data_IF_879007719213
#
_entry.id   IF_879007719213
#
_cell.length_a   1.000
_cell.length_b   1.000
_cell.length_c   1.000
_cell.angle_alpha   90.00
_cell.angle_beta   90.00
_cell.angle_gamma   90.00
#
_symmetry.space_group_name_H-M   'P 1'
#
loop_
_entity.id
_entity.type
_entity.pdbx_description
1 polymer ?
#
# COMPACT_ATOMS: atom_id res chain seq x y z
N UNK A 1 15.33 5.31 -11.83
CA UNK A 1 14.07 6.30 -11.51
C UNK A 1 14.05 4.93 -10.74
N UNK A 2 12.42 5.80 -9.87
CA UNK A 2 11.42 5.29 -8.81
C UNK A 2 10.42 6.16 -8.82
N UNK A 3 9.33 5.18 -8.98
CA UNK A 3 7.87 5.75 -8.85
C UNK A 3 7.59 5.90 -7.16
N UNK A 4 6.93 6.93 -6.66
CA UNK A 4 6.54 6.71 -5.57
C UNK A 4 4.87 6.67 -5.10
N UNK A 5 4.12 6.47 -4.41
CA UNK A 5 2.82 6.36 -4.71
C UNK A 5 2.67 6.55 -2.86
N UNK A 6 1.29 7.74 -2.74
CA UNK A 6 0.55 8.26 -1.04
C UNK A 6 -0.85 8.50 -1.66
N UNK A 7 -1.83 8.29 -0.83
CA UNK A 7 -2.98 8.40 -0.85
C UNK A 7 -3.55 9.80 -0.40
N UNK A 8 -2.77 10.33 1.07
CA UNK A 8 -3.46 11.58 1.41
C UNK A 8 -2.33 12.30 1.99
N UNK A 9 -2.44 13.61 2.20
CA UNK A 9 -1.78 14.65 2.24
C UNK A 9 -0.98 14.58 3.09
N UNK A 10 -1.02 13.96 4.21
CA UNK A 10 -0.53 13.91 5.30
C UNK A 10 0.73 12.24 4.87
N UNK A 11 0.72 11.55 4.34
CA UNK A 11 1.73 10.92 3.81
C UNK A 11 2.53 11.40 2.94
N UNK A 12 1.72 12.02 1.87
CA UNK A 12 2.57 13.13 0.48
C UNK A 12 3.54 14.06 1.69
N UNK A 13 3.32 14.98 2.74
CA UNK A 13 4.21 15.36 3.65
C UNK A 13 5.18 14.81 4.22
N UNK A 14 4.76 13.46 4.83
CA UNK A 14 5.87 12.87 5.54
C UNK A 14 6.48 12.20 4.29
N UNK A 15 6.67 11.87 3.00
CA UNK A 15 7.41 11.37 2.02
C UNK A 15 8.10 12.76 1.66
N UNK A 16 7.70 13.87 1.23
CA UNK A 16 8.44 14.54 0.79
C UNK A 16 9.65 15.28 1.79
N UNK A 17 8.83 15.38 2.81
CA UNK A 17 9.89 16.06 3.87
C UNK A 17 11.28 14.89 4.06
N UNK A 18 11.11 13.78 4.41
CA UNK A 18 12.16 12.64 4.08
C UNK A 18 12.97 12.65 3.49
N UNK A 19 12.17 12.31 1.91
CA UNK A 19 13.39 12.44 0.68
C UNK A 19 13.58 13.84 0.07
N UNK A 20 13.25 14.41 0.55
CA UNK A 20 13.58 16.25 0.77
C UNK A 20 13.11 16.83 -0.80
N UNK A 21 12.14 16.24 -1.36
CA UNK A 21 11.53 16.32 -3.05
C UNK A 21 11.55 17.91 -2.82
N UNK A 22 10.95 18.51 -4.29
CA UNK A 22 10.77 19.69 -4.26
C UNK A 22 9.63 19.86 -4.04
N UNK A 23 9.29 21.73 -3.62
CA UNK A 23 7.80 22.25 -3.13
C UNK A 23 6.65 22.16 -3.69
N UNK A 24 7.13 22.38 -4.86
CA UNK A 24 6.28 23.06 -6.47
C UNK A 24 5.71 21.53 -6.90
N UNK A 25 4.67 20.95 -7.59
CA UNK A 25 4.16 20.20 -7.72
C UNK A 25 4.25 19.92 -9.64
N UNK A 26 4.62 19.19 -10.54
CA UNK A 26 4.21 19.34 -11.96
C UNK A 26 2.49 18.53 -11.85
N UNK A 27 1.85 19.62 -11.86
CA UNK A 27 0.44 19.17 -12.49
C UNK A 27 0.27 18.23 -13.57
N UNK A 28 0.05 17.13 -13.79
CA UNK A 28 -0.18 16.07 -15.14
C UNK A 28 -2.15 15.47 -14.66
N UNK A 29 -2.68 16.37 -15.13
CA UNK A 29 -3.93 15.92 -15.02
C UNK A 29 -4.94 16.47 -13.52
N UNK A 30 -5.22 15.94 -12.71
CA UNK A 30 -5.68 16.14 -11.56
C UNK A 30 -4.72 15.50 -10.58
N UNK A 31 -3.56 14.97 -11.32
CA UNK A 31 -2.38 14.31 -10.15
C UNK A 31 -1.50 15.16 -9.92
N UNK A 32 -1.08 15.33 -8.50
CA UNK A 32 0.65 16.43 -8.31
C UNK A 32 1.48 15.31 -8.15
N UNK A 33 2.17 15.50 -8.91
CA UNK A 33 3.79 15.01 -8.88
C UNK A 33 5.25 16.07 -8.58
N UNK A 34 5.71 15.24 -7.48
CA UNK A 34 6.60 16.26 -7.46
C UNK A 34 8.33 14.99 -7.72
N UNK A 35 9.06 15.74 -7.89
CA UNK A 35 10.69 15.32 -8.67
C UNK A 35 11.31 16.23 -7.63
N UNK A 36 12.33 14.80 -7.51
CA UNK A 36 13.47 15.22 -6.95
C UNK A 36 14.54 14.34 -7.10
N UNK A 37 15.60 14.76 -6.70
CA UNK A 37 16.91 13.19 -6.36
C UNK A 37 16.67 13.14 -4.98
N UNK A 38 16.93 11.61 -4.62
CA UNK A 38 17.45 11.15 -3.33
C UNK A 38 18.33 10.12 -3.88
N UNK A 39 19.67 10.48 -2.44
CA UNK A 39 20.92 9.54 -2.64
C UNK A 39 21.52 9.42 -4.26
N UNK A 40 21.46 10.54 -5.55
CA UNK A 40 21.77 10.74 -6.60
C UNK A 40 20.76 10.12 -7.45
N UNK A 41 19.67 9.23 -7.21
CA UNK A 41 18.36 8.53 -8.00
C UNK A 41 17.24 9.43 -8.18
N UNK A 42 17.03 9.41 -9.20
CA UNK A 42 15.59 10.09 -9.42
C UNK A 42 14.10 10.11 -8.70
N UNK A 43 13.44 10.48 -8.26
CA UNK A 43 12.45 9.97 -7.36
C UNK A 43 11.24 10.69 -7.95
N UNK A 44 9.89 10.23 -8.33
CA UNK A 44 8.83 11.34 -8.90
C UNK A 44 7.77 10.53 -8.02
N UNK A 45 7.05 11.38 -6.97
CA UNK A 45 6.03 10.77 -6.00
C UNK A 45 5.06 11.49 -6.42
N UNK A 46 3.52 11.01 -6.18
CA UNK A 46 2.33 11.15 -6.85
C UNK A 46 1.73 10.86 -5.58
N UNK A 47 1.05 12.39 -5.36
CA UNK A 47 -0.75 12.05 -5.08
C UNK A 47 -1.45 11.47 -5.49
N UNK A 48 -2.15 10.32 -5.16
CA UNK A 48 -3.02 9.54 -5.93
C UNK A 48 -4.47 10.35 -5.93
N UNK A 49 -4.72 10.03 -4.26
CA UNK A 49 -5.80 10.35 -3.48
C UNK A 49 -6.55 8.60 -3.66
N UNK A 50 -7.59 8.91 -1.97
CA UNK A 50 -8.21 7.53 -1.50
C UNK A 50 -8.30 7.11 -3.08
N UNK A 51 -8.90 5.45 -2.78
CA UNK A 51 -9.82 4.57 -3.58
C UNK A 51 -9.06 3.87 -4.80
N UNK A 52 -9.22 3.56 -5.54
CA UNK A 52 -8.66 2.16 -6.06
C UNK A 52 -8.67 3.18 -7.34
N UNK A 53 -9.52 3.69 -8.20
CA UNK A 53 -9.68 4.25 -9.39
C UNK A 53 -8.44 5.48 -9.05
N UNK A 54 -8.46 6.51 -8.04
CA UNK A 54 -7.30 7.11 -8.12
C UNK A 54 -6.15 6.81 -7.98
N UNK A 55 -5.84 5.88 -7.20
CA UNK A 55 -4.54 5.11 -7.05
C UNK A 55 -4.16 3.90 -8.75
N UNK A 56 -5.22 3.52 -9.63
CA UNK A 56 -5.32 3.32 -10.86
C UNK A 56 -4.36 4.23 -11.33
N UNK A 57 -5.06 5.19 -11.20
CA UNK A 57 -5.40 6.38 -12.40
C UNK A 57 -3.52 7.10 -12.17
N UNK A 58 -3.40 7.18 -11.07
CA UNK A 58 -2.03 7.75 -10.93
C UNK A 58 -0.86 6.82 -10.78
N UNK A 59 -1.15 5.73 -10.67
CA UNK A 59 0.14 4.51 -10.96
C UNK A 59 -0.10 4.35 -12.19
N UNK A 60 -0.69 4.16 -13.40
CA UNK A 60 -0.63 4.15 -14.78
C UNK A 60 -0.18 5.85 -15.17
N UNK A 61 -0.43 7.03 -14.93
CA UNK A 61 0.43 8.09 -15.14
C UNK A 61 1.61 8.05 -14.78
N UNK A 62 2.04 7.28 -13.14
CA UNK A 62 3.98 7.04 -12.92
C UNK A 62 4.78 6.60 -13.83
N UNK A 63 3.61 5.22 -14.50
CA UNK A 63 4.70 4.06 -15.36
C UNK A 63 4.82 4.82 -16.78
N UNK A 64 3.05 5.44 -17.59
CA UNK A 64 3.39 5.85 -18.82
C UNK A 64 4.30 7.16 -18.63
N UNK A 65 4.37 8.18 -18.03
CA UNK A 65 5.42 9.39 -18.55
C UNK A 65 6.64 9.11 -18.04
N UNK A 66 6.80 8.21 -16.76
CA UNK A 66 8.05 8.32 -16.28
C UNK A 66 9.02 6.78 -16.32
N UNK A 67 8.24 5.84 -17.13
CA UNK A 67 8.90 4.58 -17.25
C UNK A 67 10.21 3.35 -15.78
N UNK A 68 9.36 3.81 -14.86
CA UNK A 68 9.96 3.64 -13.37
C UNK A 68 10.24 2.13 -13.23
N UNK A 69 11.66 2.16 -12.56
CA UNK A 69 12.45 1.00 -12.41
C UNK A 69 11.61 0.01 -11.65
N UNK A 70 10.82 0.45 -10.40
CA UNK A 70 9.86 0.03 -9.58
C UNK A 70 8.99 1.07 -9.43
N UNK A 71 7.63 0.52 -8.65
CA UNK A 71 7.19 1.79 -7.80
C UNK A 71 6.84 1.14 -6.63
N UNK A 72 6.50 2.21 -5.57
CA UNK A 72 6.68 2.04 -4.42
C UNK A 72 5.62 2.53 -3.56
N UNK A 73 4.54 1.99 -3.31
CA UNK A 73 3.13 2.49 -2.28
C UNK A 73 3.19 2.50 -1.07
N UNK A 74 3.20 3.60 -0.23
CA UNK A 74 3.26 3.83 0.86
C UNK A 74 2.54 4.60 1.84
N UNK A 75 2.08 4.21 3.01
CA UNK A 75 1.05 4.84 2.98
C UNK A 75 0.01 4.43 4.68
N UNK A 76 -0.73 4.40 4.98
CA UNK A 76 -1.20 3.63 6.34
C UNK A 76 -2.76 2.55 5.88
N UNK A 77 -2.84 1.41 6.54
CA UNK A 77 -3.76 1.06 7.20
C UNK A 77 -4.85 0.68 8.08
N UNK A 78 -5.85 -0.27 8.20
CA UNK A 78 -6.15 -0.65 9.32
C UNK A 78 -5.95 -2.15 9.49
N UNK A 79 -5.64 -2.38 10.60
CA UNK A 79 -5.64 -3.86 11.33
C UNK A 79 -5.96 -4.75 11.23
N UNK A 80 -6.18 -5.98 10.62
CA UNK A 80 -6.94 -7.38 10.77
C UNK A 80 -6.48 -7.62 11.71
N UNK A 81 -4.97 -8.16 11.83
CA UNK A 81 -4.52 -9.74 12.73
C UNK A 81 -4.68 -8.93 14.04
N UNK A 82 -5.68 -9.28 15.14
CA UNK A 82 -5.25 -8.77 16.34
C UNK A 82 -4.33 -8.92 17.07
N UNK A 83 -3.12 -9.62 16.84
CA UNK A 83 -2.00 -9.69 17.05
C UNK A 83 -0.79 -8.32 17.07
N UNK A 84 -1.25 -7.63 16.00
CA UNK A 84 -0.57 -6.39 15.60
C UNK A 84 -1.01 -5.29 16.30
N UNK A 85 -0.81 -4.00 16.68
CA UNK A 85 -0.51 -2.78 17.97
C UNK A 85 -0.77 -2.16 16.63
N UNK A 86 -1.06 -0.89 16.65
CA UNK A 86 -1.13 0.67 16.19
C UNK A 86 0.02 0.91 15.84
N UNK A 87 0.95 1.24 14.60
CA UNK A 87 2.05 1.86 14.59
C UNK A 87 3.01 0.42 14.02
N UNK A 88 2.48 -0.58 13.82
CA UNK A 88 3.20 -1.92 13.58
C UNK A 88 2.88 -1.77 11.82
N UNK A 89 4.13 -2.01 11.36
CA UNK A 89 4.36 -1.65 10.21
C UNK A 89 4.49 -3.15 9.33
N UNK A 90 3.52 -2.69 8.12
CA UNK A 90 3.82 -4.47 7.49
C UNK A 90 4.54 -3.67 6.03
N UNK A 91 5.20 -5.15 5.73
CA UNK A 91 5.32 -5.10 4.10
C UNK A 91 4.82 -6.29 3.63
N UNK A 92 3.74 -5.94 2.33
CA UNK A 92 3.06 -6.49 1.91
C UNK A 92 3.54 -7.63 0.97
N UNK A 93 3.32 -9.23 1.51
CA UNK A 93 3.83 -10.20 0.86
C UNK A 93 2.94 -10.70 -0.29
N UNK A 94 1.58 -10.01 0.11
CA UNK A 94 0.51 -11.09 -0.26
C UNK A 94 -0.66 -9.70 -0.27
N UNK A 95 -1.25 -9.66 -1.52
CA UNK A 95 -2.33 -8.48 -1.70
C UNK A 95 -3.33 -9.22 -2.66
N UNK A 96 -4.24 -8.89 -2.32
CA UNK A 96 -5.65 -8.96 -3.26
C UNK A 96 -6.90 -7.38 -3.07
N UNK A 97 -8.13 -7.56 -3.99
CA UNK A 97 -8.98 -6.65 -4.31
C UNK A 97 -10.06 -7.69 -3.29
N UNK A 98 -10.44 -8.00 -2.27
CA UNK A 98 -11.17 -8.51 -1.48
C UNK A 98 -12.88 -8.33 -2.08
N UNK A 99 -13.58 -7.08 -2.51
CA UNK A 99 -14.60 -6.37 -2.49
C UNK A 99 -15.37 -6.59 -4.00
N UNK A 100 -14.04 -7.29 -5.15
CA UNK A 100 -14.73 -7.67 -6.53
C UNK A 100 -14.68 -9.37 -6.58
N UNK A 101 -15.97 -9.35 -7.15
CA UNK A 101 -16.93 -10.11 -6.85
C UNK A 101 -18.21 -10.56 -7.70
N UNK A 102 -18.73 -11.50 -7.32
CA UNK A 102 -20.47 -12.03 -7.47
C UNK A 102 -21.50 -11.94 -6.67
N UNK A 103 -22.28 -10.90 -7.08
CA UNK A 103 -23.71 -11.07 -5.79
C UNK A 103 -24.76 -12.08 -6.44
N UNK A 104 -25.05 -13.06 -5.66
CA UNK A 104 -25.96 -14.16 -6.03
C UNK A 104 -26.87 -14.64 -4.71
N UNK A 105 -28.12 -14.97 -4.54
CA UNK A 105 -29.28 -15.36 -3.75
C UNK A 105 -28.47 -14.02 -2.28
N UNK A 106 -28.24 -12.71 -2.66
CA UNK A 106 -27.95 -11.54 -1.62
C UNK A 106 -26.22 -11.87 -0.72
N UNK A 107 -25.71 -13.16 -0.95
CA UNK A 107 -24.27 -13.61 -1.14
C UNK A 107 -22.91 -13.09 -1.53
N UNK A 108 -22.76 -12.27 -1.36
CA UNK A 108 -20.97 -11.51 -2.21
C UNK A 108 -20.33 -12.87 -2.02
N UNK A 109 -19.63 -13.21 -3.62
CA UNK A 109 -18.42 -14.61 -3.72
C UNK A 109 -17.44 -13.28 -4.37
N UNK A 110 -16.24 -13.34 -3.12
CA UNK A 110 -15.01 -12.54 -4.52
C UNK A 110 -14.17 -13.36 -5.41
N UNK A 111 -14.09 -12.71 -5.93
CA UNK A 111 -12.34 -13.70 -7.02
C UNK A 111 -12.02 -12.94 -7.34
N UNK A 112 -10.76 -13.51 -8.01
CA UNK A 112 -9.36 -13.00 -8.86
C UNK A 112 -10.05 -11.54 -9.68
N UNK A 113 -9.56 -10.68 -9.91
CA UNK A 113 -10.06 -9.31 -9.90
C UNK A 113 -9.58 -9.63 -11.50
N UNK A 114 -9.42 -8.77 -12.59
CA UNK A 114 -9.76 -9.45 -14.25
C UNK A 114 -10.07 -10.60 -14.76
N UNK A 115 -11.33 -11.42 -13.74
CA UNK A 115 -11.97 -12.36 -14.30
C UNK A 115 -13.40 -12.10 -14.88
N UNK A 116 -14.01 -12.87 -15.12
CA UNK A 116 -15.78 -12.79 -15.03
C UNK A 116 -16.06 -13.39 -13.66
N UNK A 117 -16.64 -12.74 -13.24
CA UNK A 117 -16.87 -13.38 -11.67
C UNK A 117 -17.99 -14.57 -11.91
N UNK A 118 -18.90 -14.89 -13.02
CA UNK A 118 -20.18 -16.11 -13.27
C UNK A 118 -19.18 -16.95 -13.21
N UNK A 119 -19.14 -18.27 -12.71
CA UNK A 119 -18.32 -19.73 -12.81
C UNK A 119 -16.96 -19.27 -12.14
N UNK A 120 -16.34 -18.36 -11.41
CA UNK A 120 -15.03 -17.75 -11.24
C UNK A 120 -14.98 -19.03 -9.91
N UNK A 121 -13.76 -19.42 -9.52
CA UNK A 121 -13.88 -19.70 -8.17
C UNK A 121 -13.44 -18.74 -6.72
N UNK A 122 -13.91 -19.12 -5.78
CA UNK A 122 -14.24 -17.90 -5.05
C UNK A 122 -12.25 -17.73 -4.58
N UNK A 123 -11.93 -16.84 -4.27
CA UNK A 123 -10.78 -16.13 -3.78
C UNK A 123 -10.93 -16.43 -2.05
N UNK A 124 -10.04 -17.24 -1.96
CA UNK A 124 -9.81 -18.02 -0.40
C UNK A 124 -8.22 -17.37 0.26
N UNK A 125 -8.09 -17.10 -0.54
CA UNK A 125 -5.93 -17.00 -0.18
C UNK A 125 -5.48 -15.50 -1.00
N UNK A 126 -4.81 -14.89 -0.15
CA UNK A 126 -4.14 -13.46 -1.10
C UNK A 126 -2.87 -14.19 -1.95
N UNK A 127 -2.69 -13.80 -3.03
CA UNK A 127 -1.82 -13.84 -3.74
C UNK A 127 -0.52 -13.55 -3.43
N UNK A 128 0.78 -13.94 -3.43
CA UNK A 128 1.98 -13.78 -3.28
C UNK A 128 2.51 -12.65 -4.14
N UNK A 129 3.20 -11.89 -3.86
CA UNK A 129 3.53 -10.59 -4.46
C UNK A 129 4.99 -11.21 -5.27
N UNK A 130 6.01 -11.00 -6.42
CA UNK A 130 6.95 -11.18 -6.93
C UNK A 130 8.28 -11.85 -5.71
N UNK A 131 8.53 -12.97 -6.12
CA UNK A 131 9.49 -13.20 -5.00
C UNK A 131 10.94 -12.66 -4.40
N UNK A 132 11.21 -11.83 -5.35
CA UNK A 132 12.43 -10.50 -5.35
C UNK A 132 12.10 -9.56 -4.48
N UNK A 133 10.26 -9.15 -4.32
CA UNK A 133 9.71 -8.48 -3.52
C UNK A 133 9.82 -8.80 -2.17
N UNK A 134 9.41 -9.81 -2.05
CA UNK A 134 9.57 -10.64 -0.76
C UNK A 134 11.19 -10.36 -0.10
N UNK A 135 12.01 -10.98 -1.12
CA UNK A 135 13.49 -11.46 -0.63
C UNK A 135 14.07 -9.71 0.34
N UNK A 136 13.73 -8.73 -0.93
CA UNK A 136 13.65 -7.31 -0.49
C UNK A 136 13.35 -6.93 0.87
N UNK A 137 12.16 -7.14 0.73
CA UNK A 137 11.45 -6.89 2.07
C UNK A 137 12.10 -7.59 3.42
N UNK A 138 11.74 -8.49 3.34
CA UNK A 138 12.96 -9.13 4.37
C UNK A 138 14.21 -8.71 4.90
N UNK A 139 14.87 -8.47 3.91
CA UNK A 139 16.28 -7.47 4.07
C UNK A 139 15.72 -6.12 4.95
N UNK A 140 14.70 -5.25 4.39
CA UNK A 140 14.69 -4.32 4.83
C UNK A 140 13.98 -4.34 6.73
N UNK A 141 13.21 -5.33 6.10
CA UNK A 141 12.60 -5.20 7.91
C UNK A 141 13.82 -5.35 9.03
N UNK A 142 15.08 -6.02 8.51
CA UNK A 142 15.93 -6.41 9.14
C UNK A 142 16.67 -4.58 9.52
N UNK A 143 17.22 -4.15 8.36
CA UNK A 143 17.53 -2.39 8.12
C UNK A 143 16.93 -1.68 9.22
N UNK A 144 15.20 -1.78 9.33
CA UNK A 144 14.23 -0.57 10.03
C UNK A 144 13.80 -1.23 11.28
N UNK A 145 13.82 -2.54 11.66
CA UNK A 145 13.08 -2.66 12.69
C UNK A 145 13.99 -1.98 14.01
N UNK A 146 15.31 -1.65 14.27
CA UNK A 146 15.74 -1.23 15.24
C UNK A 146 15.45 0.30 15.31
N UNK A 147 14.88 1.18 14.07
CA UNK A 147 14.12 2.40 14.01
C UNK A 147 12.90 2.97 14.40
N UNK A 148 12.34 1.62 14.58
CA UNK A 148 10.67 1.94 14.78
C UNK A 148 10.56 1.40 16.51
N UNK A 149 9.30 1.84 16.60
CA UNK A 149 9.13 1.35 17.81
C UNK A 149 8.09 0.09 18.10
N UNK A 150 7.38 -0.24 16.84
CA UNK A 150 6.59 -1.07 16.73
C UNK A 150 6.91 -2.30 15.99
N UNK A 151 6.64 -3.64 16.01
CA UNK A 151 6.78 -4.74 14.91
C UNK A 151 6.62 -4.24 13.72
N UNK A 152 7.96 -5.13 13.04
CA UNK A 152 7.91 -5.00 11.61
C UNK A 152 7.84 -6.77 11.12
N UNK A 153 6.91 -6.69 10.06
CA UNK A 153 6.98 -7.99 9.34
C UNK A 153 6.32 -7.89 7.94
N UNK A 154 6.84 -9.13 7.39
CA UNK A 154 5.64 -9.50 5.72
C UNK A 154 4.31 -9.25 6.46
N UNK A 155 3.58 -9.57 5.67
CA UNK A 155 1.78 -9.65 5.48
C UNK A 155 1.17 -9.55 4.77
N UNK A 156 -0.01 -9.70 4.34
CA UNK A 156 -1.29 -9.95 3.55
C UNK A 156 -2.01 -8.43 3.71
N UNK A 157 -2.34 -7.90 2.80
CA UNK A 157 -3.09 -6.75 2.83
C UNK A 157 -4.38 -7.21 1.55
N UNK A 158 -5.43 -6.88 2.06
CA UNK A 158 -6.23 -6.49 1.41
C UNK A 158 -6.87 -4.82 0.99
N UNK A 159 -7.58 -5.19 -0.45
CA UNK A 159 -8.26 -3.83 -0.59
C UNK A 159 -9.61 -4.17 -1.14
N UNK A 160 -10.09 -2.65 -0.32
CA UNK A 160 -11.52 -2.61 -0.88
C UNK A 160 -11.79 -0.95 -0.49
N UNK A 161 -13.37 -0.49 -1.55
CA UNK A 161 -13.28 1.15 -1.74
C UNK A 161 -14.44 1.31 -0.47
N UNK A 162 -13.19 1.38 1.16
CA UNK A 162 -14.09 1.81 2.33
C UNK A 162 -13.44 1.92 3.82
N UNK A 163 -13.53 2.73 3.95
CA UNK A 163 -13.04 2.80 5.36
C UNK A 163 -13.76 1.45 6.22
N UNK A 164 -12.77 0.69 7.03
CA UNK A 164 -13.37 -0.02 7.79
C UNK A 164 -13.20 0.26 9.38
N UNK A 165 -14.66 0.32 9.83
CA UNK A 165 -15.07 0.94 11.09
C UNK A 165 -15.80 -0.43 11.83
N UNK A 166 -15.79 -1.75 11.66
CA UNK A 166 -16.64 -3.16 11.92
C UNK A 166 -15.42 -4.10 12.63
N UNK A 167 -16.23 -4.42 13.75
CA UNK A 167 -14.84 -5.41 14.52
C UNK A 167 -15.39 -7.03 13.83
N UNK A 168 -16.58 -7.18 13.44
CA UNK A 168 -17.45 -8.00 13.11
C UNK A 168 -16.86 -8.50 11.75
N UNK A 169 -16.93 -7.44 10.41
CA UNK A 169 -16.67 -7.76 9.35
C UNK A 169 -14.76 -7.73 9.22
N UNK A 170 -14.44 -6.54 10.66
CA UNK A 170 -12.70 -7.09 10.40
C UNK A 170 -12.44 -8.86 10.61
N UNK A 171 -13.38 -9.05 11.37
CA UNK A 171 -12.92 -11.20 11.92
C UNK A 171 -13.16 -11.53 10.70
N UNK A 172 -14.16 -11.51 9.71
CA UNK A 172 -15.16 -12.16 8.83
C UNK A 172 -13.69 -11.51 7.59
N UNK A 173 -12.95 -10.84 7.44
CA UNK A 173 -12.21 -10.49 6.43
C UNK A 173 -10.58 -11.17 6.80
N UNK A 174 -10.30 -11.37 8.12
CA UNK A 174 -9.08 -11.80 8.93
C UNK A 174 -9.44 -13.46 8.51
N UNK A 175 -10.63 -14.11 8.69
CA UNK A 175 -11.06 -15.43 8.73
C UNK A 175 -10.40 -15.90 7.10
N UNK A 176 -11.67 -14.60 5.97
CA UNK A 176 -11.57 -15.48 4.81
C UNK A 176 -10.17 -15.42 3.93
N UNK A 177 -9.18 -14.39 4.27
CA UNK A 177 -8.42 -13.92 3.16
C UNK A 177 -6.82 -13.91 3.91
N UNK A 178 -7.00 -14.66 5.81
CA UNK A 178 -5.53 -14.71 6.49
C UNK A 178 -5.14 -13.31 6.05
N UNK A 179 -5.40 -12.21 6.14
CA UNK A 179 -4.77 -10.70 5.73
C UNK A 179 -4.63 -10.04 6.99
N UNK A 180 -3.42 -9.18 6.99
CA UNK A 180 -2.89 -8.66 7.80
C UNK A 180 -3.82 -7.54 8.77
N UNK A 181 -3.93 -6.76 6.98
CA UNK A 181 -4.15 -5.28 7.05
C UNK A 181 -5.47 -5.10 5.90
N UNK A 182 -5.79 -3.88 6.13
CA UNK A 182 -7.03 -3.06 4.93
C UNK A 182 -6.26 -2.09 4.86
N UNK A 183 -6.52 -1.72 3.45
CA UNK A 183 -6.66 -0.29 2.80
C UNK A 183 -7.53 -0.13 1.73
N UNK A 184 -7.44 0.63 0.71
CA UNK A 184 -8.18 1.19 -0.11
C UNK A 184 -7.43 1.07 -1.68
N UNK A 185 -6.32 1.15 -1.88
CA UNK A 185 -5.62 1.50 -2.98
C UNK A 185 -4.40 0.53 -3.56
N UNK A 186 -4.06 -0.29 -2.32
CA UNK A 186 -2.43 -1.48 -2.75
C UNK A 186 -3.28 -2.45 -3.83
N UNK A 187 -4.18 -3.19 -3.74
CA UNK A 187 -4.63 -3.80 -4.82
C UNK A 187 -5.07 -3.32 -6.01
N UNK A 188 -5.16 -2.01 -6.34
CA UNK A 188 -5.38 -1.11 -7.49
C UNK A 188 -4.23 -0.99 -8.30
N UNK A 189 -2.97 -0.13 -7.46
CA UNK A 189 -2.06 -0.18 -7.90
C UNK A 189 -1.14 -1.86 -8.08
N UNK A 190 -1.31 -2.95 -7.48
CA UNK A 190 -1.10 -3.98 -7.74
C UNK A 190 -0.77 -4.42 -8.93
N UNK A 191 -2.54 -4.50 -9.62
CA UNK A 191 -3.41 -4.96 -10.67
C UNK A 191 -2.62 -3.96 -11.84
N UNK A 192 -2.40 -2.67 -11.35
CA UNK A 192 -1.81 -2.17 -12.88
C UNK A 192 -0.18 -2.28 -12.78
N UNK A 193 0.61 -2.36 -12.00
CA UNK A 193 1.85 -2.67 -12.11
C UNK A 193 2.06 -3.90 -12.58
N UNK A 194 0.89 -4.98 -11.89
CA UNK A 194 1.10 -6.28 -12.83
C UNK A 194 0.80 -6.18 -14.59
N UNK A 195 -0.03 -5.81 -14.71
CA UNK A 195 -0.29 -5.08 -16.15
C UNK A 195 0.56 -4.50 -16.82
N UNK A 196 1.46 -4.08 -16.39
CA UNK A 196 2.70 -3.39 -16.94
C UNK A 196 4.00 -3.62 -16.36
N UNK A 197 4.26 -4.97 -15.91
CA UNK A 197 5.42 -5.68 -15.90
C UNK A 197 6.54 -4.51 -14.74
N UNK A 198 5.76 -3.86 -13.80
CA UNK A 198 6.40 -3.07 -12.82
C UNK A 198 6.66 -3.69 -11.67
N UNK A 199 7.58 -3.87 -11.00
CA UNK A 199 7.76 -4.37 -9.80
C UNK A 199 7.14 -3.47 -8.23
N UNK A 200 5.97 -4.16 -8.04
CA UNK A 200 5.78 -2.61 -6.73
C UNK A 200 6.12 -3.19 -5.39
N UNK A 201 6.33 -2.34 -4.62
CA UNK A 201 6.47 -2.62 -3.18
C UNK A 201 5.00 -1.85 -2.41
N UNK A 202 4.68 -2.46 -1.39
CA UNK A 202 3.37 -1.77 -0.75
C UNK A 202 4.25 -1.46 0.29
N UNK A 203 4.23 -0.46 0.98
CA UNK A 203 4.27 -0.27 2.46
C UNK A 203 3.51 0.34 3.49
N UNK A 204 2.94 -0.22 4.67
CA UNK A 204 2.25 0.05 5.40
C UNK A 204 1.94 0.41 6.81
N UNK A 205 1.81 1.18 7.04
CA UNK A 205 1.84 1.51 8.72
C UNK A 205 0.28 1.07 9.34
N UNK A 206 0.23 0.37 10.23
CA UNK A 206 -1.40 0.64 11.27
C UNK A 206 -1.75 1.86 11.87
N UNK A 207 -2.45 2.55 11.56
CA UNK A 207 -3.17 3.73 11.82
C UNK A 207 -4.10 3.46 12.74
N UNK A 208 -4.84 2.52 12.81
CA UNK A 208 -5.86 1.49 13.68
C UNK A 208 -6.28 0.52 13.22
N UNK A 209 -7.30 -0.05 14.15
CA UNK A 209 -7.04 -1.72 13.97
C UNK A 209 -8.36 -2.63 13.41
N UNK A 210 -9.13 -1.23 12.42
CA UNK A 210 -10.39 -1.64 11.63
C UNK A 210 -12.00 -2.07 12.46
N UNK A 211 -11.45 -1.78 14.00
CA UNK A 211 -12.95 -1.78 14.97
C UNK A 211 -14.21 -0.52 14.83
N UNK A 212 -15.02 -0.92 16.02
CA UNK A 212 -15.29 0.29 16.56
C UNK A 212 -15.24 1.63 16.26
N UNK A 213 -13.90 2.21 16.95
CA UNK A 213 -13.51 3.66 17.51
C UNK A 213 -12.41 3.74 15.99
N UNK A 214 -12.44 2.98 15.25
CA UNK A 214 -10.88 3.34 14.50
C UNK A 214 -11.15 4.79 13.40
N UNK A 215 -11.99 5.47 13.75
CA UNK A 215 -11.92 6.04 12.96
C UNK A 215 -11.29 7.72 13.63
N UNK A 216 -11.77 7.34 14.80
CA UNK A 216 -11.19 8.25 16.34
C UNK A 216 -9.25 8.13 16.14
N UNK A 217 -8.68 6.56 16.06
CA UNK A 217 -7.55 6.18 16.16
C UNK A 217 -6.47 6.64 15.11
N UNK A 218 -7.42 6.31 14.20
CA UNK A 218 -6.78 7.29 12.49
C UNK A 218 -6.72 8.64 12.76
N UNK A 219 -7.55 9.54 12.92
CA UNK A 219 -7.48 11.02 13.52
C UNK A 219 -5.95 11.38 14.17
N UNK A 220 -5.57 10.78 15.40
CA UNK A 220 -4.77 10.69 16.40
C UNK A 220 -3.34 10.20 15.49
N UNK A 221 -3.31 9.03 14.63
CA UNK A 221 -2.27 7.99 14.59
C UNK A 221 -2.36 8.33 12.83
N UNK A 222 -2.81 8.62 12.17
CA UNK A 222 -1.82 9.30 11.12
C UNK A 222 -0.78 9.39 10.59
N UNK A 223 -0.17 10.85 11.45
CA UNK A 223 0.63 11.16 11.40
C UNK A 223 1.87 10.60 11.49
N UNK A 224 1.61 9.76 12.70
CA UNK A 224 2.67 9.18 12.73
C UNK A 224 2.93 7.59 11.98
N UNK A 225 1.53 7.19 11.58
CA UNK A 225 2.03 5.90 10.35
C UNK A 225 2.48 6.56 9.27
N UNK A 226 2.44 7.82 8.99
CA UNK A 226 2.61 8.28 7.59
C UNK A 226 3.98 8.78 7.76
N UNK A 227 4.75 9.14 8.63
CA UNK A 227 6.22 9.48 9.07
C UNK A 227 6.94 7.73 9.12
N UNK A 228 6.11 6.51 9.45
CA UNK A 228 7.22 5.25 9.98
C UNK A 228 6.99 4.77 8.35
N UNK A 229 6.06 4.86 7.85
CA UNK A 229 5.97 4.41 6.48
C UNK A 229 6.72 5.22 5.86
N UNK A 230 6.67 6.29 5.82
CA UNK A 230 8.26 7.13 4.81
C UNK A 230 9.54 7.13 5.20
N UNK A 231 9.60 6.53 6.53
CA UNK A 231 11.02 6.29 7.23
C UNK A 231 11.52 4.59 5.96
N UNK A 232 10.58 3.97 6.72
CA UNK A 232 10.65 2.49 5.42
C UNK A 232 10.69 2.97 4.02
N UNK A 233 10.22 3.59 3.40
CA UNK A 233 10.54 4.00 1.52
C UNK A 233 11.90 4.32 1.48
N UNK A 234 12.37 5.22 2.31
CA UNK A 234 13.58 5.82 2.54
C UNK A 234 15.08 4.94 2.52
N UNK A 235 14.47 3.66 3.39
CA UNK A 235 15.52 2.69 3.47
C UNK A 235 15.35 1.97 2.44
N UNK A 236 14.03 1.63 2.18
CA UNK A 236 13.96 0.69 0.65
C UNK A 236 14.44 1.25 -0.43
N UNK A 237 14.96 2.86 -0.78
CA UNK A 237 15.33 3.20 -1.78
C UNK A 237 16.61 2.87 -1.73
N UNK A 238 17.22 3.19 -0.73
CA UNK A 238 18.55 3.22 -0.11
C UNK A 238 19.02 1.55 -1.01
N UNK A 239 18.12 0.63 -0.17
CA UNK A 239 18.45 -0.84 -0.62
C UNK A 239 18.13 -1.24 -2.53
N UNK A 240 17.76 -0.62 -2.86
CA UNK A 240 17.13 -0.94 -4.24
C UNK A 240 18.59 0.01 -5.11
N UNK A 241 19.14 0.78 -4.68
CA UNK A 241 19.69 1.84 -5.19
C UNK A 241 21.21 0.62 -4.99
N UNK A 242 21.68 0.04 -3.73
CA UNK A 242 22.60 -0.53 -3.88
C UNK A 242 22.76 -1.83 -4.51
N UNK A 243 21.63 -1.96 -5.19
CA UNK A 243 21.59 -3.59 -5.88
C UNK A 243 21.57 -3.25 -7.32
N UNK A 244 21.40 -2.32 -7.92
CA UNK A 244 21.55 -1.68 -9.10
C UNK A 244 22.85 -1.33 -9.74
#
# INVERSE_FOLDING_TARGET
>A
MYGILCATPEELDALRARLQLALEPERRGPTQVFRGRHDGVEVALALSGMGKVNAAAAATLLISLFSPQALIFSGVAGGLDPALPVGAVLFADRLAIHDYGLVSGGVFTPVAYGTIPIGAPRLSTLPPVEPQVAVTFAALAEAVAPRLDGPVRLGGVVTGDYFLNCGATRQQLREAFGADAIDMESGAVNQVATAWGVPLYVIRTLSDLAGEESHLTYVQMAGMAAHNSALCVEALLRLLIARA
#
